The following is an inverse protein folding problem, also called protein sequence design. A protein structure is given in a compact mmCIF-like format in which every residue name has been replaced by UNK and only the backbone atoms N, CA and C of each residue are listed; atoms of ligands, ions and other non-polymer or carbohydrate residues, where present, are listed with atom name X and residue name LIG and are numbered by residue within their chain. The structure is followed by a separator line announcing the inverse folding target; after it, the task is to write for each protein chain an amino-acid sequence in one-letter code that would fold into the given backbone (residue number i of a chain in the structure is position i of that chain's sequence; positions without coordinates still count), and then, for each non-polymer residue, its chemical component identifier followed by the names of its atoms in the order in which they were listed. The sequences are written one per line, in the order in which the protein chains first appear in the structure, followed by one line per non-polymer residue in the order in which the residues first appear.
data_IF_648268408144
#
_entry.id   IF_648268408144
#
_cell.length_a   1.000
_cell.length_b   1.000
_cell.length_c   1.000
_cell.angle_alpha   90.00
_cell.angle_beta   90.00
_cell.angle_gamma   90.00
#
_symmetry.space_group_name_H-M   'P 1'
#
loop_
_entity.id
_entity.type
_entity.pdbx_description
1 polymer ?
#
# COMPACT_ATOMS: atom_id res chain seq x y z
N UNK A 1 -10.43 22.25 15.07
CA UNK A 1 -9.15 21.60 14.93
C UNK A 1 -9.21 20.11 14.47
N UNK A 2 -9.42 19.34 13.52
CA UNK A 2 -9.51 17.73 13.08
C UNK A 2 -7.94 17.59 12.76
N UNK A 3 -7.78 16.79 13.91
CA UNK A 3 -6.12 16.14 13.83
C UNK A 3 -6.18 15.39 12.34
N UNK A 4 -5.31 15.90 11.65
CA UNK A 4 -5.18 15.12 10.22
C UNK A 4 -4.59 13.77 10.88
N UNK A 5 -6.09 12.46 11.21
CA UNK A 5 -4.86 11.29 11.14
C UNK A 5 -4.34 10.65 10.29
N UNK A 6 -3.12 11.43 9.49
CA UNK A 6 -2.44 10.91 8.63
C UNK A 6 -2.38 9.43 9.23
N UNK A 7 -3.12 8.57 8.23
CA UNK A 7 -2.60 7.46 8.43
C UNK A 7 -1.54 6.35 7.94
N UNK A 8 -0.90 5.37 8.39
CA UNK A 8 0.23 5.23 8.06
C UNK A 8 0.26 3.58 7.21
N UNK A 9 0.51 3.45 6.21
CA UNK A 9 0.23 1.92 5.66
C UNK A 9 0.38 1.02 6.52
N UNK A 10 1.70 0.60 7.55
CA UNK A 10 1.52 0.01 8.62
C UNK A 10 0.45 0.19 9.56
N UNK A 11 0.26 0.72 9.72
CA UNK A 11 -1.38 0.71 10.93
C UNK A 11 -2.59 -0.20 10.06
N UNK A 12 -2.42 0.69 8.57
CA UNK A 12 -3.51 -0.03 7.76
C UNK A 12 -3.48 -1.61 7.75
N UNK A 13 -2.01 -2.01 6.73
CA UNK A 13 -1.96 -3.52 7.20
C UNK A 13 -2.51 -4.26 7.96
N UNK A 14 -1.97 -3.51 9.76
CA UNK A 14 -2.43 -4.45 10.77
C UNK A 14 -3.70 -4.45 11.12
N UNK A 15 -4.83 -3.86 10.60
CA UNK A 15 -5.94 -3.74 10.96
C UNK A 15 -6.30 -4.97 9.99
N UNK A 16 -6.20 -4.80 8.98
CA UNK A 16 -7.08 -5.91 7.46
C UNK A 16 -6.73 -7.40 7.98
N UNK A 17 -6.96 -8.12 7.10
CA UNK A 17 -6.87 -9.82 7.93
C UNK A 17 -5.20 -10.15 7.26
N UNK A 18 -4.82 -10.51 7.30
CA UNK A 18 -3.54 -11.37 6.47
C UNK A 18 -3.31 -11.88 5.12
N UNK A 19 -4.51 -12.19 5.04
CA UNK A 19 -4.50 -13.15 3.46
C UNK A 19 -5.50 -11.34 2.54
N UNK A 20 -5.46 -10.38 3.28
CA UNK A 20 -6.17 -9.13 2.20
C UNK A 20 -5.28 -8.79 0.98
N UNK A 21 -5.55 -8.56 0.39
CA UNK A 21 -4.78 -7.95 -1.09
C UNK A 21 -4.90 -6.72 -1.09
N UNK A 22 -3.59 -6.22 -1.30
CA UNK A 22 -3.15 -4.71 -1.16
C UNK A 22 -2.05 -4.18 -2.89
N UNK A 23 -2.97 -3.36 -3.42
CA UNK A 23 -3.10 -3.21 -4.41
C UNK A 23 -2.38 -1.37 -4.01
N UNK A 24 -0.85 -1.34 -3.70
CA UNK A 24 0.01 -0.02 -3.63
C UNK A 24 0.03 0.90 -4.52
N UNK A 25 -0.58 1.60 -5.04
CA UNK A 25 -0.06 2.82 -6.16
C UNK A 25 0.70 4.17 -5.63
N UNK A 26 1.85 4.25 -6.36
CA UNK A 26 2.69 5.21 -5.93
C UNK A 26 2.82 6.07 -7.07
N UNK A 27 3.36 7.82 -6.47
CA UNK A 27 3.22 8.51 -7.58
C UNK A 27 4.58 8.07 -8.70
N UNK A 28 4.26 8.60 -9.83
CA UNK A 28 5.75 7.97 -10.63
C UNK A 28 6.02 9.64 -10.89
N UNK A 29 7.35 9.34 -11.40
CA UNK A 29 7.91 10.93 -12.07
C UNK A 29 6.78 11.90 -12.98
N UNK A 30 6.14 11.72 -13.67
CA UNK A 30 5.14 12.05 -14.70
C UNK A 30 3.66 12.65 -13.77
N UNK A 31 3.91 12.14 -12.45
CA UNK A 31 2.52 12.50 -12.01
C UNK A 31 1.67 11.64 -11.80
N UNK A 32 1.57 10.44 -12.50
CA UNK A 32 0.81 9.06 -12.94
C UNK A 32 0.94 7.79 -11.36
N UNK A 33 -0.42 7.59 -10.94
CA UNK A 33 -0.18 6.40 -9.62
C UNK A 33 -0.17 5.34 -10.78
N UNK A 34 1.07 4.41 -10.33
CA UNK A 34 1.53 3.15 -10.85
C UNK A 34 1.82 2.10 -9.28
N UNK A 35 1.36 0.77 -9.61
CA UNK A 35 1.95 -0.09 -9.18
C UNK A 35 3.55 -0.24 -9.40
N UNK A 36 4.36 -0.20 -8.49
CA UNK A 36 5.64 -0.34 -9.02
C UNK A 36 5.99 -2.20 -8.75
N UNK A 37 7.07 -1.95 -10.25
CA UNK A 37 7.30 -3.76 -10.37
C UNK A 37 7.11 -4.48 -9.11
N UNK A 38 8.27 -4.13 -8.10
CA UNK A 38 8.24 -5.13 -7.09
C UNK A 38 7.00 -5.67 -6.67
N UNK A 39 5.98 -5.10 -6.39
CA UNK A 39 4.60 -5.08 -5.52
C UNK A 39 3.51 -5.84 -6.57
N UNK A 40 4.15 -6.05 -8.12
CA UNK A 40 2.97 -7.13 -8.67
C UNK A 40 2.68 -8.25 -8.45
N UNK A 41 1.77 -8.46 -8.87
CA UNK A 41 0.98 -10.03 -8.19
C UNK A 41 0.15 -10.23 -7.08
N UNK A 42 -0.53 -9.11 -6.66
CA UNK A 42 -1.58 -8.95 -5.82
C UNK A 42 -0.55 -9.55 -4.41
N UNK A 43 -0.28 -8.80 -3.60
CA UNK A 43 0.11 -8.95 -2.54
C UNK A 43 -0.19 -8.69 -1.35
N UNK A 44 -0.23 -9.46 -0.12
CA UNK A 44 -1.26 -9.74 0.59
C UNK A 44 -0.67 -8.74 2.10
N UNK A 45 -1.70 -8.91 3.05
CA UNK A 45 -1.23 -7.63 4.26
C UNK A 45 0.50 -8.41 4.97
N UNK A 46 0.13 -9.43 4.17
CA UNK A 46 0.96 -10.74 5.28
C UNK A 46 2.74 -10.26 5.26
N UNK A 47 2.27 -10.42 3.74
CA UNK A 47 3.80 -10.15 2.66
C UNK A 47 4.26 -8.78 3.17
N UNK A 48 3.37 -8.05 3.59
CA UNK A 48 4.41 -6.46 2.85
C UNK A 48 4.33 -5.68 4.70
N UNK A 49 3.73 -6.35 5.78
CA UNK A 49 3.77 -5.98 7.31
C UNK A 49 4.70 -5.16 7.52
N UNK A 50 5.74 -6.57 7.33
CA UNK A 50 7.24 -6.67 7.57
C UNK A 50 8.17 -5.25 7.24
N UNK A 51 7.97 -5.03 5.91
CA UNK A 51 8.76 -3.78 5.12
C UNK A 51 8.83 -2.86 5.66
N UNK A 52 10.00 -2.36 6.45
CA UNK A 52 9.95 -1.11 6.99
C UNK A 52 9.39 0.33 6.44
N UNK A 53 9.95 0.32 5.43
CA UNK A 53 9.53 1.44 4.28
C UNK A 53 8.27 1.42 3.90
N UNK A 54 7.83 0.53 3.53
CA UNK A 54 6.63 0.21 3.69
C UNK A 54 5.51 0.75 4.64
N UNK A 55 5.71 0.40 6.05
CA UNK A 55 4.98 1.19 6.58
C UNK A 55 5.40 2.53 7.24
N UNK A 56 6.11 3.07 6.87
CA UNK A 56 6.62 4.49 7.41
C UNK A 56 5.74 5.35 6.28
N UNK A 57 5.03 4.73 4.91
CA UNK A 57 4.33 5.55 3.90
C UNK A 57 3.19 6.15 4.76
N UNK A 58 2.60 6.97 3.77
CA UNK A 58 1.44 7.42 4.23
C UNK A 58 0.59 7.23 3.46
N UNK A 59 -0.96 7.03 3.98
CA UNK A 59 -1.85 6.31 2.84
C UNK A 59 -2.90 7.96 2.66
N UNK A 60 -2.97 7.86 1.56
CA UNK A 60 -3.47 9.00 0.93
C UNK A 60 -5.00 8.48 0.84
N UNK A 61 -5.06 7.22 -0.13
CA UNK A 61 -6.16 7.31 0.46
C UNK A 61 -6.70 5.77 -0.38
N UNK A 62 -7.56 5.05 -0.09
CA UNK A 62 -8.32 3.61 -0.44
C UNK A 62 -9.58 3.37 -0.60
N UNK A 63 -9.75 2.09 -1.23
CA UNK A 63 -11.00 1.60 -1.72
C UNK A 63 -10.72 0.40 -2.04
N UNK A 64 -11.70 -0.12 -0.78
CA UNK A 64 -12.04 -1.40 -1.07
C UNK A 64 -12.44 -2.27 -2.32
N UNK A 65 -12.05 -3.34 -2.56
CA UNK A 65 -12.67 -4.31 -4.12
C UNK A 65 -12.89 -5.27 -3.49
N UNK A 66 -13.44 -6.46 -4.48
CA UNK A 66 -13.79 -7.35 -4.85
C UNK A 66 -14.32 -7.53 -5.86
N UNK A 67 -13.55 -9.17 -6.53
CA UNK A 67 -13.81 -9.77 -7.75
C UNK A 67 -14.15 -10.94 -7.69
N UNK A 68 -14.00 -11.26 -9.06
CA UNK A 68 -14.59 -13.25 -9.33
C UNK A 68 -13.36 -13.89 -8.50
N UNK A 69 -11.90 -13.49 -8.30
CA UNK A 69 -10.70 -14.36 -7.63
C UNK A 69 -10.31 -13.64 -6.38
N UNK A 70 -10.05 -12.37 -6.17
CA UNK A 70 -10.17 -11.65 -4.26
C UNK A 70 -11.45 -11.42 -3.76
N UNK A 71 -11.36 -12.50 -2.99
CA UNK A 71 -13.00 -12.05 -2.43
C UNK A 71 -12.89 -10.85 -1.20
N UNK A 72 -11.61 -9.51 -1.29
CA UNK A 72 -11.39 -8.96 -0.37
C UNK A 72 -10.54 -8.01 -0.51
N UNK A 73 -9.88 -6.89 -0.98
CA UNK A 73 -9.28 -6.39 -1.68
C UNK A 73 -9.06 -4.64 -1.31
N UNK A 74 -8.09 -3.98 -1.07
CA UNK A 74 -8.04 -2.81 -1.03
C UNK A 74 -6.80 -2.44 -2.12
N UNK A 75 -7.22 -1.27 -3.26
CA UNK A 75 -6.92 -0.25 -3.02
C UNK A 75 -6.02 0.50 -2.61
N UNK A 76 -5.02 0.50 -2.47
CA UNK A 76 -4.14 1.86 -1.56
C UNK A 76 -3.24 2.64 -2.55
N UNK A 77 -3.52 4.41 -1.98
CA UNK A 77 -2.87 5.08 -2.58
C UNK A 77 -1.86 5.90 -1.57
N UNK A 78 -0.48 5.72 -2.35
CA UNK A 78 0.60 6.56 -1.89
C UNK A 78 1.15 7.81 -2.99
N UNK A 79 1.07 8.94 -2.18
CA UNK A 79 1.25 10.09 -2.66
C UNK A 79 2.79 10.20 -2.09
N UNK A 80 3.55 9.56 -2.78
CA UNK A 80 5.08 10.16 -2.48
C UNK A 80 5.47 9.34 -3.55
N UNK A 81 6.68 9.55 -4.25
CA UNK A 81 6.98 8.74 -5.54
C UNK A 81 7.95 7.21 -4.70
N UNK A 82 7.68 5.82 -5.34
CA UNK A 82 7.95 4.72 -4.77
C UNK A 82 9.41 4.86 -4.71
N UNK A 83 10.28 4.51 -4.17
CA UNK A 83 11.72 4.03 -3.37
C UNK A 83 11.91 3.13 -4.12
N UNK A 84 12.35 2.56 -4.59
CA UNK A 84 12.82 1.08 -4.70
C UNK A 84 14.10 0.62 -4.15
N UNK A 85 15.09 1.20 -3.99
CA UNK A 85 16.17 0.53 -3.08
C UNK A 85 15.88 0.33 -1.62
N UNK A 86 15.20 1.77 -1.16
CA UNK A 86 14.68 1.53 0.08
C UNK A 86 13.51 0.26 0.79
N UNK A 87 12.63 0.17 -0.69
CA UNK A 87 11.90 -1.22 -0.58
C UNK A 87 12.84 -2.45 -0.37
N UNK A 88 13.69 -2.95 -1.28
CA UNK A 88 14.53 -3.72 -1.39
C UNK A 88 15.35 -4.31 -0.16
N UNK A 89 15.99 -2.83 0.30
CA UNK A 89 16.98 -2.69 1.73
C UNK A 89 15.82 -2.64 3.08
N UNK A 90 14.91 -2.95 2.81
CA UNK A 90 13.75 -2.52 4.47
C UNK A 90 13.51 -3.80 5.39
#
# INVERSE_FOLDING_TARGET
MSEDKTEKLGDFMRRVKDDTVLNLYFVTETGAKRIPTPLFGNPTAEQLRDNRYLQSQVVASRKHYCNEVISSGWTVHVDTKFDQEAFENA
#
